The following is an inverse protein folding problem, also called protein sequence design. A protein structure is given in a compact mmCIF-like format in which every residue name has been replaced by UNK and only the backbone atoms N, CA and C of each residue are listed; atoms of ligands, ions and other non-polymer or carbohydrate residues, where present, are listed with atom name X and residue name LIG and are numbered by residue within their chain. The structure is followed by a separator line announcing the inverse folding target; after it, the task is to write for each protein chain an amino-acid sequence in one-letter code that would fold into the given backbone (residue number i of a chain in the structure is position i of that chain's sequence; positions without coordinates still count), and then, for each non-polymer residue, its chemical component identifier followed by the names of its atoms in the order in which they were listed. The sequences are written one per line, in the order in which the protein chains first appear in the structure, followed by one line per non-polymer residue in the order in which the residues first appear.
data_IF_362221385764
#
_entry.id   IF_362221385764
#
_cell.length_a   1.000
_cell.length_b   1.000
_cell.length_c   1.000
_cell.angle_alpha   90.00
_cell.angle_beta   90.00
_cell.angle_gamma   90.00
#
_symmetry.space_group_name_H-M   'P 1'
#
loop_
_entity.id
_entity.type
_entity.pdbx_description
1 polymer ?
#
# COMPACT_ATOMS: atom_id res chain seq x y z
N UNK A 1 9.69 16.27 -24.79
CA UNK A 1 10.01 15.72 -23.43
C UNK A 1 10.53 17.02 -22.27
N UNK A 2 9.49 17.23 -21.27
CA UNK A 2 9.71 18.60 -20.73
C UNK A 2 11.36 18.76 -19.62
N UNK A 3 11.57 19.70 -19.24
CA UNK A 3 12.81 19.97 -18.94
C UNK A 3 12.65 19.51 -17.31
N UNK A 4 11.13 19.56 -16.47
CA UNK A 4 11.37 18.95 -15.75
C UNK A 4 11.67 16.91 -15.72
N UNK A 5 10.89 16.59 -16.84
CA UNK A 5 11.32 14.68 -16.73
C UNK A 5 12.43 14.75 -17.17
N UNK A 6 13.63 15.54 -17.91
CA UNK A 6 14.71 15.59 -18.13
C UNK A 6 15.80 15.32 -17.23
N UNK A 7 15.22 16.37 -15.82
CA UNK A 7 15.77 16.61 -14.58
C UNK A 7 15.32 15.57 -13.61
N UNK A 8 14.26 14.92 -13.54
CA UNK A 8 14.56 13.82 -12.64
C UNK A 8 14.82 12.28 -12.99
N UNK A 9 14.61 12.50 -14.42
CA UNK A 9 15.69 11.26 -15.45
C UNK A 9 17.00 11.42 -14.66
N UNK A 10 17.82 12.07 -14.78
CA UNK A 10 18.77 12.55 -14.90
C UNK A 10 19.43 12.41 -13.09
N UNK A 11 18.22 12.51 -12.14
CA UNK A 11 18.45 12.52 -10.64
C UNK A 11 18.33 10.83 -10.69
N UNK A 12 17.52 10.01 -11.30
CA UNK A 12 17.74 9.05 -11.24
C UNK A 12 18.87 7.96 -11.84
N UNK A 13 19.23 8.27 -12.84
CA UNK A 13 20.59 7.70 -13.23
C UNK A 13 21.59 8.09 -12.39
N UNK A 14 21.70 9.17 -12.05
CA UNK A 14 22.88 9.36 -10.66
C UNK A 14 22.79 8.73 -9.78
N UNK A 15 21.99 8.68 -9.14
CA UNK A 15 20.71 7.46 -7.89
C UNK A 15 21.49 6.36 -7.95
N UNK A 16 21.05 5.82 -9.47
CA UNK A 16 20.92 3.81 -9.95
C UNK A 16 22.88 3.84 -10.11
N UNK A 17 23.58 5.29 -10.77
CA UNK A 17 24.91 5.14 -10.82
C UNK A 17 25.72 5.19 -9.58
N UNK A 18 25.26 6.04 -8.63
CA UNK A 18 25.91 5.86 -7.16
C UNK A 18 25.76 4.58 -6.47
N UNK A 19 24.21 3.90 -6.60
CA UNK A 19 24.08 2.62 -5.96
C UNK A 19 25.05 1.30 -6.89
N UNK A 20 25.21 1.63 -7.92
CA UNK A 20 25.69 0.61 -7.94
C UNK A 20 27.63 0.54 -8.18
N UNK A 21 28.07 1.70 -7.49
CA UNK A 21 29.44 1.73 -7.01
C UNK A 21 29.44 1.45 -5.63
N UNK A 22 28.39 1.97 -4.87
CA UNK A 22 28.33 1.21 -3.50
C UNK A 22 28.47 -0.45 -3.55
N UNK A 23 27.14 -0.72 -3.97
CA UNK A 23 27.82 -2.08 -4.51
C UNK A 23 28.90 -2.66 -4.82
N UNK A 24 29.20 -2.77 -5.85
CA UNK A 24 30.71 -3.15 -6.52
C UNK A 24 31.82 -2.98 -5.39
N UNK A 25 31.75 -2.42 -4.68
CA UNK A 25 32.91 -2.33 -3.70
C UNK A 25 33.08 -3.41 -2.79
N UNK A 26 32.35 -4.20 -2.73
CA UNK A 26 32.27 -5.70 -2.14
C UNK A 26 32.71 -6.70 -2.99
N UNK A 27 34.08 -6.87 -2.93
CA UNK A 27 34.80 -7.76 -3.07
C UNK A 27 35.35 -8.59 -2.10
N UNK A 28 34.23 -9.43 -1.48
CA UNK A 28 34.25 -10.25 -0.56
C UNK A 28 33.60 -11.53 -0.53
N UNK A 29 33.50 -12.53 -0.72
CA UNK A 29 32.78 -13.86 -0.95
C UNK A 29 32.51 -14.36 0.86
N UNK A 30 32.18 -13.05 1.73
CA UNK A 30 31.10 -13.75 3.08
C UNK A 30 30.02 -12.89 3.26
N UNK A 31 29.23 -13.86 3.69
CA UNK A 31 27.80 -14.14 4.24
C UNK A 31 26.55 -12.72 3.77
N UNK A 32 26.34 -12.76 2.84
CA UNK A 32 25.47 -12.02 2.71
C UNK A 32 24.46 -11.23 4.01
N UNK A 33 24.61 -10.28 4.23
CA UNK A 33 24.31 -9.07 5.62
C UNK A 33 23.15 -9.17 5.86
N UNK A 34 22.49 -10.66 6.69
CA UNK A 34 21.21 -11.03 6.89
C UNK A 34 21.12 -10.73 8.30
N UNK A 35 20.13 -10.15 8.90
CA UNK A 35 19.79 -9.51 10.01
C UNK A 35 18.52 -10.70 10.39
N UNK A 36 19.00 -11.75 11.24
CA UNK A 36 18.15 -12.36 11.74
C UNK A 36 16.29 -11.88 12.59
N UNK A 37 15.36 -11.58 12.00
CA UNK A 37 14.80 -10.93 12.54
C UNK A 37 13.33 -10.99 14.01
N UNK A 38 13.90 -13.13 13.96
CA UNK A 38 13.26 -12.99 15.92
C UNK A 38 14.34 -13.06 16.54
N UNK A 39 15.76 -12.47 16.67
CA UNK A 39 16.79 -11.77 17.47
C UNK A 39 16.25 -9.95 18.03
N UNK A 40 15.31 -9.45 16.38
CA UNK A 40 15.14 -8.05 17.42
C UNK A 40 13.86 -7.80 17.85
N UNK A 41 13.81 -7.31 19.36
CA UNK A 41 12.86 -6.50 20.54
C UNK A 41 12.03 -6.26 19.56
N UNK A 42 10.90 -6.21 20.18
CA UNK A 42 9.46 -5.57 19.50
C UNK A 42 9.34 -4.07 20.39
N UNK A 43 10.34 -3.72 20.88
CA UNK A 43 10.78 -2.17 20.49
C UNK A 43 11.35 -1.76 19.39
N UNK A 44 11.98 -2.23 18.44
CA UNK A 44 12.03 -1.61 17.25
C UNK A 44 10.57 -1.31 16.21
N UNK A 45 9.58 -1.64 16.98
CA UNK A 45 7.92 -1.46 16.27
C UNK A 45 7.60 -0.17 16.69
N UNK A 46 8.21 0.66 17.38
CA UNK A 46 8.12 1.61 18.11
C UNK A 46 7.77 2.94 17.52
N UNK A 47 8.31 2.98 16.43
CA UNK A 47 8.22 4.48 15.33
C UNK A 47 7.85 3.95 14.38
N UNK A 48 7.25 2.53 14.05
CA UNK A 48 6.39 2.47 13.05
C UNK A 48 4.61 2.05 13.97
N UNK A 49 4.67 2.09 15.41
CA UNK A 49 3.40 2.47 15.76
C UNK A 49 2.98 3.94 15.65
N UNK A 50 4.25 4.72 15.73
CA UNK A 50 3.87 6.20 16.13
C UNK A 50 3.05 6.83 15.00
N UNK A 51 3.88 6.60 13.62
CA UNK A 51 3.77 7.05 12.08
C UNK A 51 2.15 6.62 12.12
N UNK A 52 1.54 5.52 12.43
CA UNK A 52 0.17 4.54 12.50
C UNK A 52 -0.87 5.33 12.96
N UNK A 53 -0.61 5.97 14.22
CA UNK A 53 -1.21 6.39 15.38
C UNK A 53 -1.52 8.39 14.78
N UNK A 54 0.02 8.35 14.29
CA UNK A 54 0.34 9.97 13.74
C UNK A 54 -0.71 10.13 12.52
N UNK A 55 -0.95 9.15 11.50
CA UNK A 55 -1.82 9.28 10.40
C UNK A 55 -3.23 9.04 10.80
N UNK A 56 -3.41 8.27 11.94
CA UNK A 56 -4.97 7.93 12.77
C UNK A 56 -5.55 9.08 13.34
N UNK A 57 -4.72 9.84 14.47
CA UNK A 57 -4.69 10.97 15.05
C UNK A 57 -5.09 12.37 14.34
N UNK A 58 -3.73 13.02 13.80
CA UNK A 58 -3.60 14.36 13.80
C UNK A 58 -4.66 14.76 12.27
N UNK A 59 -5.24 13.74 11.56
CA UNK A 59 -5.97 14.40 10.40
C UNK A 59 -7.04 14.85 11.16
N UNK A 60 -7.99 14.26 12.24
CA UNK A 60 -8.94 14.68 13.17
C UNK A 60 -8.70 15.73 14.05
N UNK A 61 -7.59 15.83 14.33
CA UNK A 61 -7.16 16.71 15.89
C UNK A 61 -6.61 18.05 15.06
N UNK A 62 -5.93 17.90 13.74
CA UNK A 62 -5.35 19.25 13.33
C UNK A 62 -5.15 19.03 11.71
N UNK A 63 -6.01 19.06 11.12
CA UNK A 63 -5.84 18.37 9.79
C UNK A 63 -5.02 19.70 9.05
N UNK A 64 -5.29 21.13 9.14
CA UNK A 64 -4.19 22.12 7.91
C UNK A 64 -2.37 21.86 8.54
N UNK A 65 -2.42 21.69 10.47
CA UNK A 65 -1.12 20.73 10.35
C UNK A 65 -0.15 19.82 9.90
N UNK A 66 -1.56 18.59 10.11
CA UNK A 66 -1.15 17.78 9.28
C UNK A 66 -0.91 17.36 7.70
N UNK A 67 -1.74 18.36 6.98
CA UNK A 67 -1.33 18.33 5.43
C UNK A 67 -0.33 18.95 5.12
N UNK A 68 0.25 20.20 5.85
CA UNK A 68 1.19 20.36 5.45
C UNK A 68 2.59 19.75 6.31
N UNK A 69 2.46 19.14 7.49
CA UNK A 69 3.67 18.65 7.89
C UNK A 69 3.70 17.35 7.91
N UNK A 70 2.46 16.73 6.96
CA UNK A 70 2.88 15.04 6.90
C UNK A 70 4.16 14.26 6.59
N UNK A 71 4.99 14.95 5.72
CA UNK A 71 6.17 14.46 5.22
C UNK A 71 7.39 14.90 6.05
N UNK A 72 7.03 15.56 7.19
CA UNK A 72 8.13 15.76 8.13
C UNK A 72 7.76 14.89 9.40
N UNK A 73 6.93 14.60 9.09
CA UNK A 73 6.36 13.95 10.68
C UNK A 73 6.72 11.95 10.37
N UNK A 74 6.30 12.07 8.85
CA UNK A 74 7.22 10.77 8.52
C UNK A 74 8.58 10.34 8.32
N UNK A 75 9.00 11.54 7.62
CA UNK A 75 10.68 11.53 7.60
C UNK A 75 10.90 11.83 9.28
N UNK A 76 10.65 12.09 10.35
CA UNK A 76 10.92 11.73 11.30
C UNK A 76 10.67 10.85 12.16
N UNK A 77 9.67 9.83 12.17
CA UNK A 77 9.38 8.18 12.01
C UNK A 77 10.78 7.37 11.65
N UNK A 78 10.63 7.70 10.45
CA UNK A 78 11.79 7.02 9.82
C UNK A 78 13.11 7.12 10.12
N UNK A 79 13.33 8.26 10.46
CA UNK A 79 14.65 8.86 11.00
C UNK A 79 15.06 8.46 12.47
N UNK A 80 13.82 8.23 13.44
CA UNK A 80 14.21 7.17 14.71
C UNK A 80 14.24 5.84 14.72
N UNK A 81 13.95 5.61 13.53
CA UNK A 81 14.20 3.92 12.93
C UNK A 81 15.30 3.75 12.75
N UNK A 82 15.78 4.20 11.48
CA UNK A 82 17.24 4.39 10.89
C UNK A 82 17.88 4.51 11.52
N UNK A 83 18.43 5.95 12.37
CA UNK A 83 19.67 6.04 12.96
C UNK A 83 19.97 5.19 14.09
N UNK A 84 18.76 4.63 14.85
CA UNK A 84 19.34 3.90 16.14
C UNK A 84 19.69 2.16 15.04
N UNK A 85 19.31 2.42 14.45
CA UNK A 85 19.54 0.85 13.10
C UNK A 85 20.99 0.84 13.09
N UNK A 86 21.27 2.19 12.67
CA UNK A 86 22.51 1.77 11.97
C UNK A 86 23.15 2.02 13.11
N UNK A 87 23.05 2.50 14.08
CA UNK A 87 24.21 2.96 14.93
C UNK A 87 24.25 1.11 15.75
N UNK A 88 23.43 0.36 16.13
CA UNK A 88 23.26 -0.96 16.67
C UNK A 88 23.12 -2.11 15.58
N UNK A 89 23.37 -1.67 14.13
CA UNK A 89 23.33 -3.02 13.46
C UNK A 89 24.68 -2.96 12.71
N UNK A 90 24.82 -1.66 12.20
CA UNK A 90 25.85 -0.88 11.45
C UNK A 90 25.53 -0.46 10.00
N UNK A 91 25.98 0.17 9.63
CA UNK A 91 25.37 0.99 8.23
C UNK A 91 25.35 0.21 7.27
N UNK A 92 26.27 -1.05 6.64
CA UNK A 92 26.03 -2.00 5.97
C UNK A 92 24.91 -2.86 5.50
N UNK A 93 24.62 -3.37 6.56
CA UNK A 93 23.43 -4.37 7.36
C UNK A 93 22.31 -3.58 7.17
N UNK A 94 22.38 -1.96 7.62
CA UNK A 94 20.87 -1.47 7.41
C UNK A 94 20.79 -0.96 5.40
N UNK A 95 21.70 -0.66 5.29
CA UNK A 95 21.56 -0.14 3.51
C UNK A 95 21.43 -1.27 2.97
N UNK A 96 21.73 -2.37 2.62
CA UNK A 96 20.93 -3.65 2.65
C UNK A 96 19.95 -3.97 2.37
N UNK A 97 19.62 -4.19 4.07
CA UNK A 97 17.77 -4.31 4.37
C UNK A 97 17.46 -3.11 3.34
N UNK A 98 17.07 -1.87 3.45
CA UNK A 98 17.14 -0.95 3.05
C UNK A 98 16.80 -1.27 2.31
N UNK A 99 17.34 -1.69 1.24
CA UNK A 99 17.35 -1.74 -0.66
C UNK A 99 16.46 -2.86 -1.17
N UNK A 100 16.98 -3.99 -0.41
CA UNK A 100 16.55 -5.09 -0.37
C UNK A 100 14.53 -5.39 -0.28
N UNK A 101 14.53 -4.27 0.94
CA UNK A 101 13.05 -4.58 1.15
C UNK A 101 12.46 -3.17 0.04
N UNK A 102 12.71 -2.31 0.10
CA UNK A 102 12.25 -1.16 -1.28
C UNK A 102 12.40 -1.64 -2.61
N UNK A 103 13.38 -2.56 -3.25
CA UNK A 103 13.61 -3.26 -4.45
C UNK A 103 12.38 -4.42 -4.32
N UNK A 104 12.47 -5.07 -4.06
CA UNK A 104 12.06 -6.59 -3.97
C UNK A 104 10.54 -7.02 -3.05
N UNK A 105 10.29 -6.06 -2.39
CA UNK A 105 8.82 -5.72 -1.60
C UNK A 105 7.56 -4.30 -2.32
N UNK A 106 8.91 -3.56 -1.82
CA UNK A 106 8.05 -1.92 -1.86
C UNK A 106 7.84 -1.54 -3.45
N UNK A 107 8.96 -1.66 -4.62
CA UNK A 107 8.76 -1.59 -5.90
C UNK A 107 7.16 -2.44 -6.12
N UNK A 108 7.55 -3.49 -6.34
CA UNK A 108 7.00 -4.78 -6.86
C UNK A 108 5.17 -4.36 -6.09
N UNK A 109 4.72 -4.01 -4.64
CA UNK A 109 3.57 -3.51 -4.25
C UNK A 109 3.18 -2.90 -4.77
N UNK A 110 3.62 -1.46 -4.92
CA UNK A 110 3.33 -0.17 -5.52
C UNK A 110 2.88 -0.43 -7.35
N UNK A 111 3.70 -1.23 -8.43
CA UNK A 111 3.37 -1.65 -9.42
C UNK A 111 2.27 -2.56 -9.56
N UNK A 112 2.32 -3.07 -8.21
CA UNK A 112 0.94 -4.11 -8.67
C UNK A 112 -0.60 -3.32 -7.65
N UNK A 113 -0.44 -2.11 -7.02
CA UNK A 113 -1.70 -1.44 -6.50
C UNK A 113 -1.32 -0.38 -8.24
N UNK A 114 -1.02 -0.06 -8.37
CA UNK A 114 -0.98 0.46 -10.05
C UNK A 114 -1.56 0.16 -10.76
N UNK A 115 -1.20 -1.23 -11.10
CA UNK A 115 -1.65 -2.33 -12.33
C UNK A 115 -3.34 -2.34 -11.96
N UNK A 116 -3.61 -2.51 -10.47
CA UNK A 116 -4.91 -2.87 -10.14
C UNK A 116 -5.74 -1.25 -10.40
N UNK A 117 -5.01 -0.56 -9.87
CA UNK A 117 -5.75 0.91 -10.05
C UNK A 117 -6.31 1.03 -11.51
N UNK A 118 -5.37 0.81 -12.58
CA UNK A 118 -5.65 1.37 -13.80
C UNK A 118 -6.50 0.27 -14.68
N UNK A 119 -6.01 -1.05 -14.12
CA UNK A 119 -7.56 -1.67 -14.80
C UNK A 119 -8.58 -1.18 -13.85
N UNK A 120 -9.18 -1.83 -13.02
CA UNK A 120 -10.16 -2.00 -12.24
C UNK A 120 -10.63 -0.53 -12.10
N UNK A 121 -9.64 0.92 -12.33
CA UNK A 121 -10.32 2.07 -12.58
C UNK A 121 -10.83 2.25 -14.13
N UNK A 122 -10.03 1.84 -14.90
CA UNK A 122 -10.47 1.94 -16.55
C UNK A 122 -11.74 1.06 -16.94
N UNK A 123 -11.93 -0.14 -16.38
CA UNK A 123 -13.04 -1.01 -16.36
C UNK A 123 -14.25 0.04 -16.38
N UNK A 124 -15.59 0.44 -17.00
CA UNK A 124 -16.74 1.27 -16.81
C UNK A 124 -17.88 0.36 -16.69
N UNK A 125 -18.50 -0.94 -15.75
CA UNK A 125 -20.06 -1.05 -16.29
C UNK A 125 -20.80 -0.84 -16.63
N UNK A 126 -21.27 -0.85 -17.45
CA UNK A 126 -22.74 -0.37 -18.59
C UNK A 126 -23.74 -1.01 -17.49
N UNK A 127 -25.19 -0.32 -17.48
CA UNK A 127 -26.19 -1.46 -17.56
C UNK A 127 -27.56 -0.83 -16.72
N UNK A 128 -28.23 -1.16 -17.07
CA UNK A 128 -29.47 -0.39 -16.44
C UNK A 128 -29.93 -1.54 -15.21
N UNK A 129 -28.98 -1.32 -14.23
CA UNK A 129 -29.76 -2.40 -13.02
C UNK A 129 -30.52 -1.57 -12.16
N UNK A 130 -31.66 -2.04 -11.78
CA UNK A 130 -32.57 -1.76 -10.85
C UNK A 130 -32.30 -2.74 -9.00
N UNK A 131 -32.04 -1.62 -8.06
CA UNK A 131 -31.89 -1.12 -6.76
C UNK A 131 -32.89 -2.35 -5.97
N UNK A 132 -33.25 -3.24 -6.75
CA UNK A 132 -33.73 -4.31 -5.67
C UNK A 132 -33.42 -5.11 -4.74
N UNK A 133 -33.97 -5.44 -3.46
CA UNK A 133 -33.02 -6.04 -2.64
C UNK A 133 -32.17 -7.18 -2.92
N UNK A 134 -32.22 -7.82 -3.76
CA UNK A 134 -31.66 -9.19 -4.13
C UNK A 134 -30.38 -8.55 -5.60
N UNK A 135 -31.18 -7.58 -5.89
CA UNK A 135 -30.11 -7.14 -6.95
C UNK A 135 -28.67 -6.52 -6.50
N UNK A 136 -28.85 -5.95 -5.35
CA UNK A 136 -27.89 -5.05 -3.96
C UNK A 136 -27.11 -6.48 -3.66
N UNK A 137 -28.12 -7.27 -3.01
CA UNK A 137 -27.26 -8.77 -2.74
C UNK A 137 -26.62 -9.30 -3.51
N UNK A 138 -26.29 -9.47 -4.72
CA UNK A 138 -26.02 -10.06 -5.38
C UNK A 138 -24.80 -9.19 -5.91
N UNK A 139 -24.87 -7.94 -5.98
CA UNK A 139 -23.61 -7.14 -6.16
C UNK A 139 -22.83 -7.19 -5.61
N UNK A 140 -23.18 -7.35 -4.09
CA UNK A 140 -22.50 -7.16 -2.65
C UNK A 140 -21.83 -9.01 -2.67
N UNK A 141 -22.24 -10.30 -2.94
CA UNK A 141 -21.74 -11.08 -3.00
C UNK A 141 -21.23 -11.31 -3.93
N UNK A 142 -20.78 -11.26 -5.28
CA UNK A 142 -19.68 -11.05 -5.99
C UNK A 142 -18.79 -9.95 -5.94
N UNK A 143 -19.57 -9.08 -5.27
CA UNK A 143 -17.80 -8.11 -5.09
C UNK A 143 -16.86 -8.95 -3.94
N UNK A 144 -17.45 -9.73 -2.95
CA UNK A 144 -16.80 -9.92 -2.16
C UNK A 144 -15.98 -11.34 -2.24
N UNK A 145 -16.13 -12.07 -3.56
CA UNK A 145 -15.69 -13.01 -3.93
C UNK A 145 -14.52 -12.23 -5.01
N UNK A 146 -14.85 -11.28 -5.57
CA UNK A 146 -13.65 -10.55 -6.53
C UNK A 146 -12.77 -10.09 -5.55
N UNK A 147 -13.05 -9.43 -4.40
CA UNK A 147 -12.28 -9.22 -3.72
C UNK A 147 -11.32 -9.76 -3.04
N UNK A 148 -11.60 -11.27 -3.01
CA UNK A 148 -10.74 -12.07 -2.74
C UNK A 148 -9.72 -12.74 -3.95
N UNK A 149 -10.01 -12.27 -5.31
CA UNK A 149 -9.53 -12.57 -6.40
C UNK A 149 -8.42 -11.19 -6.69
N UNK A 150 -8.92 -10.44 -7.03
CA UNK A 150 -8.55 -8.91 -7.79
C UNK A 150 -8.25 -7.98 -6.58
N UNK A 151 -8.37 -7.94 -5.63
CA UNK A 151 -8.12 -7.50 -4.69
C UNK A 151 -9.51 -6.38 -3.92
N UNK A 152 -9.43 -6.22 -2.52
CA UNK A 152 -10.44 -5.62 -2.10
C UNK A 152 -10.60 -4.10 -2.47
N UNK A 153 -9.80 -3.33 -3.33
CA UNK A 153 -9.36 -2.21 -3.52
C UNK A 153 -10.08 -2.38 -5.23
N UNK A 154 -9.33 -3.07 -6.19
CA UNK A 154 -10.07 -3.39 -7.14
C UNK A 154 -11.42 -3.71 -7.42
N UNK A 155 -11.98 -4.52 -6.61
CA UNK A 155 -13.29 -4.70 -6.85
C UNK A 155 -14.37 -3.70 -6.22
N UNK A 156 -13.45 -3.29 -5.23
CA UNK A 156 -14.60 -1.68 -4.33
C UNK A 156 -15.04 -0.86 -5.91
N UNK A 157 -13.84 -0.86 -6.42
CA UNK A 157 -13.52 0.35 -7.28
C UNK A 157 -14.47 -0.29 -8.78
N UNK A 158 -14.42 -1.51 -8.92
CA UNK A 158 -15.04 -1.63 -10.08
C UNK A 158 -16.70 -1.60 -9.45
N UNK A 159 -17.26 -1.80 -8.81
CA UNK A 159 -18.69 -1.91 -8.24
C UNK A 159 -19.38 -1.38 -7.72
N UNK A 160 -18.58 -0.15 -6.93
CA UNK A 160 -19.05 1.00 -5.94
C UNK A 160 -19.92 1.71 -7.44
N UNK A 161 -19.71 2.07 -8.24
CA UNK A 161 -20.48 2.94 -9.33
C UNK A 161 -21.42 2.31 -9.88
N UNK A 162 -21.24 0.82 -9.99
CA UNK A 162 -22.92 0.30 -10.69
C UNK A 162 -23.93 0.35 -9.12
N UNK A 163 -23.18 -0.08 -8.05
CA UNK A 163 -24.24 -0.34 -6.55
C UNK A 163 -25.14 1.13 -6.38
N UNK A 164 -24.13 1.95 -6.70
CA UNK A 164 -24.67 3.82 -6.44
C UNK A 164 -25.61 4.36 -7.64
N UNK A 165 -25.71 3.83 -8.89
CA UNK A 165 -26.58 4.43 -9.70
C UNK A 165 -27.58 3.23 -9.48
N UNK A 166 -27.68 1.68 -9.26
CA UNK A 166 -28.91 1.07 -9.10
C UNK A 166 -29.57 1.50 -7.96
N UNK A 167 -29.29 2.10 -6.87
CA UNK A 167 -29.79 2.58 -5.66
C UNK A 167 -30.16 4.07 -6.04
N UNK A 168 -30.07 4.87 -6.94
CA UNK A 168 -29.78 6.41 -7.07
C UNK A 168 -31.34 6.95 -6.30
N UNK A 169 -32.45 5.68 -7.57
CA UNK A 169 -33.85 6.63 -7.05
C UNK A 169 -34.42 6.25 -5.70
N UNK A 170 -33.47 5.30 -4.59
CA UNK A 170 -33.83 5.09 -3.39
C UNK A 170 -33.85 5.86 -2.45
N UNK A 171 -34.71 6.40 -1.66
CA UNK A 171 -34.41 7.20 -0.56
C UNK A 171 -33.99 6.90 0.51
N UNK A 172 -33.76 5.60 1.31
CA UNK A 172 -32.51 4.30 2.30
C UNK A 172 -32.01 3.83 1.16
N UNK A 173 -30.30 4.53 1.12
CA UNK A 173 -29.56 3.89 0.66
C UNK A 173 -28.63 3.51 0.94
N UNK A 174 -28.08 4.40 2.18
CA UNK A 174 -26.76 4.39 3.34
C UNK A 174 -26.62 3.23 3.25
N UNK A 175 -27.02 2.21 3.97
CA UNK A 175 -27.25 0.27 4.73
C UNK A 175 -26.58 -0.23 3.44
N UNK A 176 -26.95 -0.13 2.27
CA UNK A 176 -26.27 -0.57 1.14
C UNK A 176 -24.88 -0.27 0.86
N UNK A 177 -24.24 1.00 1.00
CA UNK A 177 -22.79 1.43 0.82
C UNK A 177 -22.24 0.77 1.99
N UNK A 178 -22.94 1.05 3.22
CA UNK A 178 -22.40 0.23 4.59
C UNK A 178 -21.88 -0.90 5.01
N UNK A 179 -22.63 -2.05 4.02
CA UNK A 179 -22.30 -3.29 3.87
C UNK A 179 -21.63 -3.50 2.56
N UNK A 180 -21.59 -3.03 1.80
CA UNK A 180 -20.61 -2.82 0.91
C UNK A 180 -19.41 -2.65 1.01
N UNK A 181 -18.93 -1.34 1.73
CA UNK A 181 -17.32 -1.37 2.57
C UNK A 181 -17.12 -2.54 3.66
N UNK A 182 -17.92 -3.02 4.24
CA UNK A 182 -17.66 -4.15 5.29
C UNK A 182 -17.65 -4.93 4.58
N UNK A 183 -17.91 -5.69 3.98
CA UNK A 183 -18.22 -7.36 3.22
C UNK A 183 -17.29 -6.56 2.04
N UNK A 184 -17.32 -5.97 1.13
CA UNK A 184 -16.39 -6.24 -0.09
C UNK A 184 -15.11 -5.35 0.34
N UNK A 185 -15.26 -4.06 0.42
CA UNK A 185 -14.18 -3.25 0.59
C UNK A 185 -13.08 -3.44 1.82
N UNK A 186 -13.05 -4.56 2.87
CA UNK A 186 -12.43 -5.12 4.11
C UNK A 186 -12.50 -5.79 4.34
N UNK A 187 -13.93 -6.80 4.59
CA UNK A 187 -13.57 -8.19 4.90
C UNK A 187 -13.11 -9.42 3.23
N UNK A 188 -13.40 -8.68 2.12
CA UNK A 188 -13.75 -9.84 0.90
C UNK A 188 -12.47 -10.22 0.46
N UNK A 189 -11.19 -9.26 1.29
CA UNK A 189 -9.92 -9.86 0.67
C UNK A 189 -9.18 -10.86 1.38
N UNK A 190 -10.25 -11.46 3.08
CA UNK A 190 -9.93 -12.29 3.86
C UNK A 190 -9.94 -13.96 3.41
N UNK A 191 -10.97 -13.65 1.81
CA UNK A 191 -11.19 -15.53 2.04
C UNK A 191 -10.14 -16.18 1.39
N UNK A 192 -8.83 -15.82 0.79
CA UNK A 192 -7.72 -15.95 -0.30
C UNK A 192 -5.94 -15.08 0.07
N UNK A 193 -5.14 -15.13 0.09
CA UNK A 193 -4.13 -14.09 0.40
C UNK A 193 -3.49 -13.58 -0.87
N UNK A 194 -4.43 -13.44 -1.85
CA UNK A 194 -4.10 -12.64 -3.31
C UNK A 194 -5.37 -11.73 -2.71
N UNK A 195 -6.11 -11.33 -1.89
CA UNK A 195 -6.95 -10.71 -2.11
C UNK A 195 -6.58 -9.14 -1.21
N UNK A 196 -5.82 -9.12 -0.42
CA UNK A 196 -5.13 -7.89 0.11
C UNK A 196 -3.64 -7.75 0.05
N UNK A 197 -3.34 -6.59 -0.84
CA UNK A 197 -1.75 -6.38 -1.02
C UNK A 197 -0.97 -6.90 0.37
N UNK A 198 -1.08 -6.47 1.22
CA UNK A 198 -0.35 -6.49 2.56
C UNK A 198 -0.19 -8.56 3.00
N UNK A 199 -0.91 -8.82 2.68
CA UNK A 199 -0.98 -10.66 2.82
C UNK A 199 0.16 -11.04 1.61
N UNK A 200 -0.41 -10.67 0.34
CA UNK A 200 0.34 -10.92 -0.43
C UNK A 200 1.98 -10.95 -0.55
N UNK A 201 2.44 -9.76 0.16
CA UNK A 201 3.60 -9.28 0.46
C UNK A 201 4.28 -10.21 0.94
N UNK A 202 3.59 -10.70 2.14
CA UNK A 202 4.14 -12.08 3.71
C UNK A 202 4.45 -13.50 2.85
N UNK A 203 3.59 -13.43 1.75
CA UNK A 203 3.88 -14.69 0.65
C UNK A 203 4.86 -14.80 -0.87
N UNK A 204 5.42 -13.57 -0.60
CA UNK A 204 6.83 -12.79 -1.72
C UNK A 204 7.99 -13.40 -1.18
N UNK A 205 7.90 -14.40 -0.21
CA UNK A 205 9.40 -15.25 0.58
C UNK A 205 9.90 -15.88 0.09
#
# INVERSE_FOLDING_TARGET
MNTHTKRIIKILIIFMGLMSTVFASSQGHSATPYLDGSALSILWVIPFVGILLSIAIFPLIAPSFWHHNFGKISLLCAAVFIIPFIIFHGFSITLYELIHVSLLEYIPFIILLLALFTISGGVRLTGTLVGKPLTNLAIILVGTFFASWMGTTGAAMLLIRPLIRANEKRQYKVHTIVFFIFLVANIGGSLTPLGDPPLFLGFLK
#
